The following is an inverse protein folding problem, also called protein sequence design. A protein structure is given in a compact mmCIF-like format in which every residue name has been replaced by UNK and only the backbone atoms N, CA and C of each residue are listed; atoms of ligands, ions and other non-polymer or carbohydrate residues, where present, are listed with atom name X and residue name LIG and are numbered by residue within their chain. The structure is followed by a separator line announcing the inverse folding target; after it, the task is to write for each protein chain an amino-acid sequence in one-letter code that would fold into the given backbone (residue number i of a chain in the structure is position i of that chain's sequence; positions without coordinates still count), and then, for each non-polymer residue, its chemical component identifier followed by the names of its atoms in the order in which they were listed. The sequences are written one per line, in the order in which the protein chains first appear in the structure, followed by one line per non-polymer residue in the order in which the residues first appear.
data_IF_515159928245
#
_entry.id   IF_515159928245
#
_cell.length_a   1.000
_cell.length_b   1.000
_cell.length_c   1.000
_cell.angle_alpha   90.00
_cell.angle_beta   90.00
_cell.angle_gamma   90.00
#
_symmetry.space_group_name_H-M   'P 1'
#
loop_
_entity.id
_entity.type
_entity.pdbx_description
1 polymer ?
#
# COMPACT_ATOMS: atom_id res chain seq x y z
N UNK A 1 -22.81 28.62 5.42
CA UNK A 1 -22.72 26.98 6.02
C UNK A 1 -21.05 26.94 5.51
N UNK A 2 -20.59 26.13 6.96
CA UNK A 2 -19.44 25.12 6.10
C UNK A 2 -19.37 24.26 5.21
N UNK A 3 -18.64 24.09 3.92
CA UNK A 3 -18.99 23.10 3.25
C UNK A 3 -19.04 21.99 4.30
N UNK A 4 -19.72 20.79 4.09
CA UNK A 4 -19.85 19.39 4.66
C UNK A 4 -18.24 18.83 3.99
N UNK A 5 -17.49 18.51 5.11
CA UNK A 5 -16.06 18.02 4.98
C UNK A 5 -16.13 16.33 4.18
N UNK A 6 -15.20 16.10 3.23
CA UNK A 6 -15.29 15.10 2.54
C UNK A 6 -14.50 14.04 3.30
N UNK A 7 -15.21 12.79 3.74
CA UNK A 7 -14.81 11.67 4.55
C UNK A 7 -13.48 10.55 3.49
N UNK A 8 -12.08 10.55 3.24
CA UNK A 8 -11.61 9.58 3.12
C UNK A 8 -11.11 8.31 3.58
N UNK A 9 -11.54 7.29 3.26
CA UNK A 9 -11.64 6.12 4.24
C UNK A 9 -10.66 4.98 2.88
N UNK A 10 -9.70 4.03 3.82
CA UNK A 10 -8.52 3.44 3.76
C UNK A 10 -7.38 2.77 4.39
N UNK A 11 -6.56 1.74 3.50
CA UNK A 11 -5.62 1.20 4.36
C UNK A 11 -4.59 1.86 4.53
N UNK A 12 -3.82 1.44 6.11
CA UNK A 12 -2.44 1.76 6.49
C UNK A 12 -1.36 2.48 5.65
N UNK A 13 -1.45 1.59 4.58
CA UNK A 13 -0.16 1.58 3.64
C UNK A 13 0.28 3.24 2.26
N UNK A 14 -0.92 3.10 1.73
CA UNK A 14 -0.81 4.85 0.95
C UNK A 14 -1.43 5.73 1.87
N UNK A 15 -1.84 5.69 2.77
CA UNK A 15 -1.93 6.84 3.86
C UNK A 15 -1.25 7.98 4.35
N UNK A 16 0.03 8.11 4.68
CA UNK A 16 1.00 8.99 4.26
C UNK A 16 0.55 10.15 3.24
N UNK A 17 0.81 9.79 2.07
CA UNK A 17 0.62 10.29 0.63
C UNK A 17 -0.82 10.79 0.95
N UNK A 18 -1.91 9.91 0.59
CA UNK A 18 -3.00 10.29 1.26
C UNK A 18 -3.00 11.71 2.10
N UNK A 19 -2.68 11.72 3.10
CA UNK A 19 -2.68 12.21 4.09
C UNK A 19 -2.05 13.66 3.80
N UNK A 20 -0.79 13.73 3.04
CA UNK A 20 -0.15 14.97 2.64
C UNK A 20 -0.91 15.25 1.24
N UNK A 21 -1.69 14.51 0.46
CA UNK A 21 -2.21 15.03 -0.84
C UNK A 21 -3.72 16.26 -0.37
N UNK A 22 -4.34 15.19 0.70
CA UNK A 22 -5.26 16.03 1.75
C UNK A 22 -5.27 17.48 2.04
N UNK A 23 -3.87 17.29 2.87
CA UNK A 23 -3.15 18.51 3.71
C UNK A 23 -2.65 19.70 2.09
N UNK A 24 -2.49 19.36 1.07
CA UNK A 24 -2.05 20.07 0.17
C UNK A 24 -3.16 21.02 -0.86
N UNK A 25 -4.05 19.61 -0.92
CA UNK A 25 -5.60 20.23 -1.34
C UNK A 25 -6.02 21.10 -0.75
N UNK A 26 -5.85 21.49 0.78
CA UNK A 26 -7.30 22.14 1.43
C UNK A 26 -6.44 23.42 1.70
N UNK A 27 -4.90 23.44 1.44
CA UNK A 27 -4.31 24.93 1.15
C UNK A 27 -4.41 25.34 0.24
N UNK A 28 -5.06 24.79 -1.03
CA UNK A 28 -5.11 25.45 -2.54
C UNK A 28 -6.47 25.49 -2.56
N UNK A 29 -7.11 24.95 -1.94
CA UNK A 29 -8.69 25.24 -2.55
C UNK A 29 -9.31 25.51 -0.68
N UNK A 30 -9.23 27.01 -0.40
CA UNK A 30 -9.81 27.22 0.59
C UNK A 30 -11.20 26.89 1.05
N UNK A 31 -11.63 26.42 2.39
CA UNK A 31 -12.88 26.12 2.55
C UNK A 31 -13.11 24.56 2.00
N UNK A 32 -12.45 23.85 0.89
CA UNK A 32 -13.01 22.94 0.98
C UNK A 32 -11.55 21.76 1.93
N UNK A 33 -12.73 21.00 2.58
CA UNK A 33 -12.36 20.34 3.69
C UNK A 33 -11.93 18.69 3.44
N UNK A 34 -10.80 17.94 3.75
CA UNK A 34 -10.56 16.39 3.35
C UNK A 34 -10.18 15.69 4.40
N UNK A 35 -10.65 14.54 5.28
CA UNK A 35 -10.60 14.11 6.45
C UNK A 35 -10.18 12.69 6.16
N UNK A 36 -9.04 12.39 6.30
CA UNK A 36 -8.54 11.05 5.96
C UNK A 36 -8.50 9.97 6.96
N UNK A 37 -9.26 9.08 7.49
CA UNK A 37 -9.44 8.07 8.33
C UNK A 37 -8.67 6.59 7.39
N UNK A 38 -7.95 6.29 8.43
CA UNK A 38 -6.94 5.21 7.73
C UNK A 38 -6.48 3.99 8.80
N UNK A 39 -6.43 2.81 8.58
CA UNK A 39 -6.57 1.76 9.49
C UNK A 39 -7.14 0.35 8.96
N UNK A 40 -6.56 -0.32 9.39
CA UNK A 40 -7.52 -2.10 9.02
C UNK A 40 -8.82 -2.02 9.04
N UNK A 41 -9.66 -2.08 8.20
CA UNK A 41 -10.92 -2.76 7.08
C UNK A 41 -11.59 -1.93 8.62
N UNK A 42 -12.00 -3.25 9.60
CA UNK A 42 -13.15 -3.73 10.15
C UNK A 42 -13.14 -2.08 11.22
N UNK A 43 -11.98 -1.73 11.15
CA UNK A 43 -11.97 -0.23 12.38
C UNK A 43 -12.84 0.76 11.69
N UNK A 44 -12.76 0.72 10.28
CA UNK A 44 -13.70 1.61 9.63
C UNK A 44 -14.55 1.91 8.55
N UNK A 45 -15.04 0.33 8.23
CA UNK A 45 -15.83 0.02 7.26
C UNK A 45 -17.34 0.73 7.28
N UNK A 46 -17.85 0.19 8.85
CA UNK A 46 -19.06 0.82 8.97
C UNK A 46 -19.49 2.67 8.94
N UNK A 47 -17.70 3.02 9.48
CA UNK A 47 -17.94 4.72 9.66
C UNK A 47 -17.94 5.14 7.59
N UNK A 48 -17.48 4.20 6.98
CA UNK A 48 -17.44 4.75 5.61
C UNK A 48 -18.65 4.23 4.41
N UNK A 49 -19.28 3.39 5.24
CA UNK A 49 -20.85 2.64 4.65
C UNK A 49 -21.66 4.15 5.17
N UNK A 50 -21.37 4.65 6.16
CA UNK A 50 -22.98 5.91 6.35
C UNK A 50 -22.34 6.89 5.98
N UNK A 51 -21.20 7.21 5.67
CA UNK A 51 -20.65 8.81 5.74
C UNK A 51 -19.74 9.15 4.45
N UNK A 52 -18.68 7.70 4.40
CA UNK A 52 -17.83 7.96 3.14
C UNK A 52 -17.87 8.58 1.83
N UNK A 53 -17.16 9.37 1.26
CA UNK A 53 -17.09 10.18 0.15
C UNK A 53 -16.62 9.73 -0.97
N UNK A 54 -15.32 9.02 -0.43
CA UNK A 54 -13.89 8.39 -1.01
C UNK A 54 -13.34 7.35 -0.31
N UNK A 55 -13.01 6.33 -1.13
CA UNK A 55 -12.32 4.66 -0.59
C UNK A 55 -11.11 5.10 -1.46
N UNK A 56 -10.03 4.54 -0.84
CA UNK A 56 -8.43 4.58 -1.60
C UNK A 56 -8.25 3.15 -0.90
N UNK A 57 -7.54 2.50 -1.79
CA UNK A 57 -7.31 0.77 -1.79
C UNK A 57 -5.66 0.58 -1.79
N UNK A 58 -4.95 -0.41 -1.35
CA UNK A 58 -3.79 -0.23 -1.58
C UNK A 58 -3.53 -1.61 -2.37
N UNK A 59 -4.34 -1.72 -3.47
CA UNK A 59 -4.19 -3.18 -4.42
C UNK A 59 -5.47 -2.99 -5.00
N UNK A 60 -5.24 -4.00 -6.39
CA UNK A 60 -6.69 -4.26 -6.76
C UNK A 60 -7.64 -4.98 -6.28
N UNK A 61 -7.07 -6.53 -5.58
CA UNK A 61 -7.85 -7.51 -4.66
C UNK A 61 -8.04 -6.80 -3.79
N UNK A 62 -7.71 -5.58 -3.21
CA UNK A 62 -8.69 -4.84 -2.13
C UNK A 62 -9.34 -4.28 -2.05
N UNK A 63 -9.18 -3.26 -3.53
CA UNK A 63 -10.13 -2.93 -4.17
C UNK A 63 -11.46 -3.70 -4.31
N UNK A 64 -11.42 -4.87 -4.96
CA UNK A 64 -12.24 -6.02 -5.25
C UNK A 64 -13.35 -6.44 -4.07
N UNK A 65 -12.38 -6.38 -2.97
CA UNK A 65 -13.11 -6.31 -1.42
C UNK A 65 -13.86 -5.54 -0.90
N UNK A 66 -13.20 -4.34 -1.34
CA UNK A 66 -14.08 -2.96 -0.97
C UNK A 66 -15.67 -2.93 -1.75
N UNK A 67 -15.35 -3.29 -2.99
CA UNK A 67 -16.55 -3.28 -3.70
C UNK A 67 -17.88 -4.06 -3.56
N UNK A 68 -17.07 -5.39 -2.65
CA UNK A 68 -18.27 -6.51 -2.35
C UNK A 68 -18.80 -5.66 -0.91
N UNK A 69 -17.87 -5.34 -0.27
CA UNK A 69 -18.15 -4.99 0.92
C UNK A 69 -19.16 -3.75 1.49
N UNK A 70 -18.52 -2.81 0.33
CA UNK A 70 -19.60 -1.62 0.31
C UNK A 70 -20.36 -1.24 -1.18
N UNK A 71 -21.01 -2.82 -1.33
CA UNK A 71 -22.40 -2.51 -2.22
C UNK A 71 -23.07 -1.72 -2.37
N UNK A 72 -23.57 -1.38 -3.24
CA UNK A 72 -24.77 0.04 -3.28
C UNK A 72 -24.03 1.37 -2.66
N UNK A 73 -22.61 1.12 -1.91
CA UNK A 73 -22.07 2.73 -1.74
C UNK A 73 -20.86 2.98 -2.59
N UNK A 74 -20.07 2.15 -2.43
CA UNK A 74 -18.75 2.26 -3.93
C UNK A 74 -19.65 2.55 -4.82
N UNK A 75 -18.84 3.49 -6.22
CA UNK A 75 -19.63 3.35 -7.27
C UNK A 75 -18.35 2.60 -8.04
N UNK A 76 -18.52 1.62 -8.44
CA UNK A 76 -17.94 0.78 -9.73
C UNK A 76 -17.11 1.94 -10.36
N UNK A 77 -18.08 2.21 -11.39
CA UNK A 77 -17.67 2.90 -12.71
C UNK A 77 -16.96 4.32 -12.47
N UNK A 78 -16.22 4.53 -10.93
CA UNK A 78 -15.56 5.64 -10.83
C UNK A 78 -14.15 5.23 -10.46
N UNK A 79 -13.85 3.98 -10.14
CA UNK A 79 -12.93 3.25 -9.86
C UNK A 79 -11.75 3.54 -10.64
N UNK A 80 -10.60 3.89 -9.94
CA UNK A 80 -9.12 3.90 -11.25
C UNK A 80 -7.94 3.98 -10.46
N UNK A 81 -7.64 3.28 -10.77
CA UNK A 81 -5.54 3.19 -10.17
C UNK A 81 -4.90 4.31 -10.53
N UNK A 82 -4.49 4.80 -9.53
CA UNK A 82 -3.72 6.08 -9.34
C UNK A 82 -1.96 5.98 -9.75
N UNK A 83 -1.38 5.01 -9.05
CA UNK A 83 -0.05 4.94 -8.53
C UNK A 83 0.37 2.95 -8.66
N UNK A 84 1.79 3.01 -8.88
CA UNK A 84 2.19 2.14 -8.48
C UNK A 84 2.91 1.98 -7.34
N UNK A 85 3.62 1.01 -6.60
CA UNK A 85 4.70 0.77 -5.38
C UNK A 85 5.79 -0.06 -5.95
N UNK A 86 6.96 -0.66 -6.10
CA UNK A 86 7.18 -1.67 -5.82
C UNK A 86 7.43 -2.59 -4.86
N UNK A 87 7.04 -3.84 -4.64
CA UNK A 87 7.70 -4.66 -4.15
C UNK A 87 9.17 -5.06 -3.45
N UNK A 88 9.86 -4.51 -2.46
CA UNK A 88 11.00 -4.65 -2.44
C UNK A 88 11.27 -5.71 -0.90
N UNK A 89 12.51 -6.04 -1.06
CA UNK A 89 13.11 -6.63 0.36
C UNK A 89 13.84 -6.07 1.13
N UNK A 90 13.29 -5.21 2.43
CA UNK A 90 13.53 -5.17 3.38
C UNK A 90 14.82 -6.01 3.94
N UNK A 91 15.77 -4.92 4.28
CA UNK A 91 16.84 -5.75 5.03
C UNK A 91 17.70 -4.98 6.15
N UNK A 92 18.36 -5.73 7.06
CA UNK A 92 18.86 -4.81 8.25
C UNK A 92 19.97 -3.73 7.80
N UNK A 93 19.74 -2.71 9.02
CA UNK A 93 21.12 -1.44 8.27
C UNK A 93 22.35 -2.23 7.88
N UNK A 94 22.95 -1.56 7.05
CA UNK A 94 24.34 -2.44 6.25
C UNK A 94 24.27 -3.77 5.43
N UNK A 95 22.78 -4.33 5.29
CA UNK A 95 22.81 -5.98 4.70
C UNK A 95 23.53 -6.54 5.56
N UNK A 96 24.20 -7.90 6.23
CA UNK A 96 24.99 -8.41 6.89
C UNK A 96 24.61 -9.78 6.70
N UNK A 97 23.47 -9.89 5.69
CA UNK A 97 23.23 -11.14 4.95
C UNK A 97 24.02 -11.21 3.98
N UNK A 98 24.28 -10.31 3.08
CA UNK A 98 24.78 -9.85 1.75
C UNK A 98 23.23 -10.39 1.03
N UNK A 99 22.27 -9.60 0.96
CA UNK A 99 20.88 -10.03 0.46
C UNK A 99 20.75 -9.33 -0.77
N UNK A 100 20.99 -10.02 -2.10
CA UNK A 100 21.17 -8.86 -3.53
C UNK A 100 20.01 -9.09 -4.40
N UNK A 101 18.48 -10.07 -3.89
CA UNK A 101 17.69 -10.25 -4.23
C UNK A 101 16.80 -11.08 -3.90
N UNK A 102 15.58 -11.82 -4.58
CA UNK A 102 14.76 -12.50 -4.39
C UNK A 102 15.52 -13.99 -4.47
N UNK A 103 16.69 -14.35 -5.04
CA UNK A 103 17.28 -16.01 -5.04
C UNK A 103 17.77 -16.02 -3.83
N UNK A 104 18.77 -14.75 -2.66
CA UNK A 104 19.07 -14.85 -1.65
C UNK A 104 18.38 -15.22 -0.91
N UNK A 105 16.89 -15.38 -0.76
CA UNK A 105 15.91 -15.51 0.32
C UNK A 105 15.62 -17.46 -0.10
N UNK A 106 15.76 -17.97 -1.10
CA UNK A 106 16.09 -18.82 -1.49
C UNK A 106 17.09 -19.87 -0.43
N UNK A 107 18.03 -19.54 0.11
CA UNK A 107 19.13 -19.80 0.35
C UNK A 107 18.60 -20.63 1.95
N UNK A 108 19.11 -21.97 2.46
CA UNK A 108 18.65 -22.34 3.73
C UNK A 108 18.77 -22.13 4.67
N UNK A 109 17.81 -21.91 5.91
CA UNK A 109 17.85 -21.22 6.68
C UNK A 109 17.80 -19.59 6.67
N UNK A 110 17.31 -19.11 5.55
CA UNK A 110 17.00 -17.55 6.06
C UNK A 110 15.50 -17.54 6.60
N UNK A 111 16.02 -16.33 7.57
CA UNK A 111 14.26 -16.05 8.51
C UNK A 111 13.89 -14.32 7.54
N UNK A 112 12.75 -15.29 7.07
CA UNK A 112 12.44 -14.29 6.08
C UNK A 112 10.57 -13.63 7.01
N UNK A 113 10.44 -12.64 7.04
CA UNK A 113 9.11 -11.98 7.48
C UNK A 113 8.64 -11.79 6.01
N UNK A 114 6.71 -12.23 5.56
CA UNK A 114 6.10 -11.49 4.44
C UNK A 114 5.13 -10.67 5.30
N UNK A 115 4.02 -10.42 4.67
CA UNK A 115 2.75 -9.91 4.82
C UNK A 115 1.44 -10.47 4.16
N UNK A 116 0.74 -10.68 5.10
CA UNK A 116 -0.55 -11.42 4.25
C UNK A 116 -2.08 -10.89 4.67
N UNK A 117 -2.01 -9.97 4.07
CA UNK A 117 -2.96 -8.64 4.54
C UNK A 117 -2.52 -7.30 3.99
N UNK A 118 -3.30 -5.98 3.98
CA UNK A 118 -2.75 -4.84 3.95
C UNK A 118 -3.06 -4.78 2.37
N UNK A 119 -3.40 -5.31 1.04
CA UNK A 119 -3.09 -5.47 0.06
C UNK A 119 -1.67 -6.08 -0.68
N UNK A 120 -1.43 -6.80 0.23
CA UNK A 120 0.09 -7.90 0.39
C UNK A 120 -0.14 -9.45 -0.05
N UNK A 121 -1.88 -9.87 -0.31
CA UNK A 121 -2.46 -11.21 -0.05
C UNK A 121 -2.05 -11.83 -1.73
N UNK A 122 -1.42 -12.66 -1.86
CA UNK A 122 -0.90 -13.36 -2.87
C UNK A 122 0.91 -12.85 -3.41
N UNK A 123 1.20 -11.55 -2.39
CA UNK A 123 2.00 -10.99 -3.29
C UNK A 123 3.38 -11.56 -2.42
N UNK A 124 3.51 -12.96 -1.61
CA UNK A 124 4.90 -13.74 -1.60
C UNK A 124 4.68 -14.33 -2.81
N UNK A 125 4.12 -15.38 -3.11
CA UNK A 125 3.97 -16.45 -3.89
C UNK A 125 3.58 -16.15 -5.26
N UNK A 126 3.26 -14.85 -5.95
CA UNK A 126 3.22 -14.36 -6.99
C UNK A 126 4.69 -13.94 -7.29
N UNK A 127 5.30 -13.71 -6.60
CA UNK A 127 7.07 -13.51 -6.86
C UNK A 127 8.30 -14.67 -6.78
N UNK A 128 7.54 -15.89 -6.09
CA UNK A 128 8.30 -16.94 -5.78
C UNK A 128 7.59 -17.90 -6.80
N UNK A 129 6.52 -17.86 -7.29
CA UNK A 129 5.81 -18.58 -8.34
C UNK A 129 6.18 -18.03 -10.08
N UNK A 130 6.94 -17.16 -10.21
CA UNK A 130 6.82 -16.06 -11.51
C UNK A 130 8.07 -17.35 -12.14
N UNK A 131 8.69 -18.07 -11.71
CA UNK A 131 9.42 -19.02 -12.66
C UNK A 131 8.65 -20.50 -13.28
N UNK A 132 7.56 -20.61 -12.47
CA UNK A 132 6.69 -21.70 -12.47
C UNK A 132 7.42 -23.24 -12.00
N UNK A 133 8.69 -22.98 -11.16
CA UNK A 133 9.24 -24.00 -10.70
C UNK A 133 8.27 -24.13 -8.48
N UNK A 134 7.89 -25.47 -9.01
CA UNK A 134 7.26 -25.79 -7.28
C UNK A 134 8.22 -25.43 -6.53
N UNK A 135 9.79 -25.85 -6.71
CA UNK A 135 11.13 -25.95 -5.91
C UNK A 135 11.24 -24.71 -5.02
N UNK A 136 11.15 -24.29 -6.12
CA UNK A 136 11.35 -22.42 -5.89
C UNK A 136 10.51 -22.03 -4.98
N UNK A 137 9.07 -22.48 -4.77
CA UNK A 137 8.31 -22.29 -3.53
C UNK A 137 8.06 -22.62 -2.54
N UNK A 138 8.07 -23.85 -2.94
CA UNK A 138 9.01 -24.80 -1.67
C UNK A 138 10.27 -24.11 -0.68
N UNK A 139 11.43 -23.39 -1.33
CA UNK A 139 12.41 -23.17 -0.80
C UNK A 139 12.07 -21.94 -0.30
N UNK A 140 10.79 -20.66 -0.86
CA UNK A 140 10.65 -19.88 0.28
C UNK A 140 9.89 -20.07 0.98
N UNK A 141 8.67 -20.65 0.58
CA UNK A 141 7.94 -20.73 1.60
C UNK A 141 8.63 -21.63 3.04
N UNK A 142 9.59 -22.38 2.97
CA UNK A 142 10.20 -22.80 4.00
C UNK A 142 11.05 -21.74 4.97
N UNK A 143 11.71 -20.83 4.39
CA UNK A 143 12.07 -19.74 5.11
C UNK A 143 11.30 -18.40 5.57
N UNK A 144 10.01 -18.64 5.34
CA UNK A 144 8.64 -17.84 6.19
C UNK A 144 8.52 -18.37 7.67
N UNK A 145 9.53 -17.05 8.57
CA UNK A 145 9.03 -17.57 9.95
C UNK A 145 7.70 -16.69 10.23
N UNK A 146 7.89 -15.47 9.91
CA UNK A 146 6.19 -14.93 10.62
C UNK A 146 5.81 -14.41 8.63
N UNK A 147 4.38 -14.43 8.65
CA UNK A 147 4.01 -13.66 7.68
C UNK A 147 2.49 -12.85 8.84
N UNK A 148 2.94 -11.71 8.84
CA UNK A 148 1.89 -10.59 9.04
C UNK A 148 0.49 -10.45 9.12
N UNK A 149 -0.70 -10.31 9.51
CA UNK A 149 -2.23 -10.47 9.18
C UNK A 149 -1.76 -8.56 8.49
N UNK A 150 -0.91 -7.63 9.06
CA UNK A 150 -0.61 -6.76 8.45
C UNK A 150 0.30 -6.31 8.49
N UNK A 151 0.66 -4.73 8.05
CA UNK A 151 2.26 -3.98 7.91
C UNK A 151 1.98 -3.22 8.98
N UNK A 152 1.88 -3.13 9.55
CA UNK A 152 1.93 -2.26 11.08
C UNK A 152 2.32 -3.33 12.15
N UNK A 153 1.62 -4.55 11.95
CA UNK A 153 2.20 -6.14 12.98
C UNK A 153 3.73 -6.35 12.80
N UNK A 154 3.68 -6.24 11.10
CA UNK A 154 5.30 -6.10 10.38
C UNK A 154 6.00 -5.40 11.09
N UNK A 155 5.70 -4.53 11.18
CA UNK A 155 7.00 -3.50 11.39
C UNK A 155 7.33 -3.40 12.93
N UNK A 156 6.23 -3.74 13.80
CA UNK A 156 6.57 -4.24 15.45
C UNK A 156 7.09 -5.22 15.17
N UNK A 157 6.97 -6.32 14.83
CA UNK A 157 7.57 -7.21 14.51
C UNK A 157 8.97 -7.37 14.07
N UNK A 158 9.48 -6.75 12.98
CA UNK A 158 10.82 -6.46 12.67
C UNK A 158 11.64 -5.76 13.97
N UNK A 159 10.88 -4.65 14.20
CA UNK A 159 11.61 -4.04 15.93
C UNK A 159 12.27 -4.80 16.76
N UNK A 160 11.43 -5.83 16.74
CA UNK A 160 11.21 -6.81 18.12
C UNK A 160 12.15 -7.85 18.04
N UNK A 161 12.32 -8.30 17.21
CA UNK A 161 12.77 -9.46 16.47
C UNK A 161 13.93 -9.70 15.35
N UNK A 162 15.31 -8.78 15.89
CA UNK A 162 16.21 -8.90 15.58
C UNK A 162 16.77 -10.15 14.66
N UNK A 163 16.19 -11.29 14.72
CA UNK A 163 16.79 -12.52 13.94
C UNK A 163 15.79 -12.68 12.65
N UNK A 164 14.73 -11.86 12.37
CA UNK A 164 14.47 -11.25 11.46
C UNK A 164 15.51 -10.70 9.65
N UNK A 165 15.71 -11.43 8.91
CA UNK A 165 16.85 -11.38 8.25
C UNK A 165 16.41 -10.35 7.00
N UNK A 166 15.48 -10.62 6.70
CA UNK A 166 15.08 -9.87 5.15
C UNK A 166 13.21 -9.65 5.79
N UNK A 167 12.45 -8.64 5.13
CA UNK A 167 10.91 -8.18 5.14
C UNK A 167 10.45 -8.32 4.01
N UNK A 168 10.01 -9.30 2.79
CA UNK A 168 9.98 -8.74 0.78
C UNK A 168 7.91 -8.17 1.84
N UNK A 169 8.06 -7.27 1.07
CA UNK A 169 6.98 -5.45 1.57
C UNK A 169 6.89 -4.77 0.30
N UNK A 170 6.42 -3.38 0.53
CA UNK A 170 6.48 -2.38 -0.05
C UNK A 170 7.81 -1.00 0.52
N UNK A 171 8.37 -0.52 -0.60
CA UNK A 171 9.33 0.42 0.14
C UNK A 171 9.21 2.00 1.11
N UNK A 172 7.60 2.27 1.02
CA UNK A 172 7.17 2.86 1.47
C UNK A 172 7.81 2.88 3.32
N UNK A 173 7.93 1.80 3.88
CA UNK A 173 7.96 1.42 5.25
C UNK A 173 10.00 2.05 5.23
N UNK A 174 10.68 1.96 4.61
CA UNK A 174 12.02 2.05 4.57
C UNK A 174 12.02 3.41 4.59
N UNK A 175 11.25 4.17 3.41
CA UNK A 175 10.84 5.93 3.69
C UNK A 175 10.32 6.55 4.44
N UNK A 176 9.27 6.05 5.22
CA UNK A 176 8.90 6.51 6.66
C UNK A 176 9.39 6.35 7.56
N UNK A 177 10.14 5.62 7.62
CA UNK A 177 11.26 4.94 8.84
C UNK A 177 12.80 5.06 8.33
N UNK A 178 13.19 5.98 8.23
CA UNK A 178 14.85 6.36 7.95
C UNK A 178 15.54 5.49 8.73
N UNK A 179 16.61 4.85 8.25
CA UNK A 179 17.63 3.73 9.21
C UNK A 179 16.81 2.62 9.76
N UNK A 180 15.58 2.23 9.50
CA UNK A 180 15.10 1.13 9.91
C UNK A 180 15.36 0.01 9.18
N UNK A 181 15.53 0.16 7.90
CA UNK A 181 16.13 -1.00 7.12
C UNK A 181 16.64 -0.38 5.83
N UNK A 182 17.56 -1.59 4.90
CA UNK A 182 17.91 -0.72 3.90
C UNK A 182 16.85 -1.73 2.77
N UNK A 183 16.77 -1.21 1.50
CA UNK A 183 16.12 -1.45 0.35
C UNK A 183 16.60 -2.08 -0.44
N UNK A 184 16.69 -3.03 -0.60
CA UNK A 184 17.05 -4.32 -2.18
C UNK A 184 16.03 -4.66 -2.82
N UNK A 185 16.57 -4.19 -4.35
CA UNK A 185 15.00 -3.84 -5.37
C UNK A 185 14.66 -5.48 -5.63
N UNK A 186 14.10 -5.86 -5.76
CA UNK A 186 13.59 -7.08 -6.87
C UNK A 186 14.43 -7.18 -8.16
N UNK A 187 15.06 -8.57 -8.88
CA UNK A 187 15.31 -8.77 -9.83
C UNK A 187 14.28 -8.55 -11.30
N UNK A 188 14.70 -8.00 -11.86
CA UNK A 188 13.44 -8.09 -13.13
C UNK A 188 12.71 -8.72 -13.30
N UNK A 189 13.27 -9.97 -13.25
CA UNK A 189 12.53 -11.14 -13.58
C UNK A 189 11.10 -11.41 -12.40
N UNK A 190 11.76 -10.83 -11.44
CA UNK A 190 10.77 -11.26 -10.04
C UNK A 190 9.90 -10.14 -9.58
N UNK A 191 10.26 -8.53 -10.18
CA UNK A 191 10.13 -7.19 -10.14
C UNK A 191 8.37 -7.41 -10.04
N UNK A 192 7.47 -7.16 -9.25
CA UNK A 192 6.08 -7.04 -9.20
C UNK A 192 5.94 -5.67 -8.31
N UNK A 193 4.71 -5.19 -8.86
CA UNK A 193 3.66 -3.65 -8.32
C UNK A 193 2.89 -4.10 -7.95
N UNK A 194 2.02 -3.60 -6.87
CA UNK A 194 0.76 -2.82 -6.60
C UNK A 194 -0.02 -1.40 -6.73
N UNK A 195 -1.06 -1.07 -6.81
CA UNK A 195 -1.20 0.09 -7.14
C UNK A 195 -1.74 0.42 -5.69
N UNK A 196 -2.27 1.73 -5.54
CA UNK A 196 -3.25 2.46 -5.27
C UNK A 196 -4.37 2.92 -6.08
N UNK A 197 -5.29 2.26 -5.70
CA UNK A 197 -6.42 2.77 -6.71
C UNK A 197 -7.47 3.88 -5.83
N UNK A 198 -8.16 4.56 -6.07
CA UNK A 198 -9.37 5.45 -5.64
C UNK A 198 -10.08 5.12 -6.19
N UNK A 199 -11.96 5.25 -5.77
CA UNK A 199 -13.06 5.63 -5.84
C UNK A 199 -14.43 6.10 -5.17
N UNK A 200 -15.22 6.94 -5.83
CA UNK A 200 -15.86 7.55 -4.97
C UNK A 200 -16.98 7.05 -4.38
N UNK A 201 -17.50 6.96 -3.62
CA UNK A 201 -18.92 6.43 -3.24
C UNK A 201 -19.97 7.08 -3.96
N UNK A 202 -21.26 6.25 -4.29
CA UNK A 202 -22.73 7.37 -4.50
C UNK A 202 -23.14 8.94 -4.01
N UNK A 203 -22.67 9.13 -2.63
CA UNK A 203 -22.58 10.25 -2.23
C UNK A 203 -21.54 11.35 -2.24
N UNK A 204 -20.30 10.47 -2.27
CA UNK A 204 -19.13 11.50 -2.80
C UNK A 204 -19.34 11.81 -4.37
N UNK A 205 -19.62 10.92 -5.39
CA UNK A 205 -19.86 11.57 -6.41
C UNK A 205 -20.91 12.39 -6.45
N UNK A 206 -21.74 12.98 -5.76
CA UNK A 206 -22.79 14.03 -5.82
C UNK A 206 -22.00 15.21 -5.03
N UNK A 207 -21.27 14.82 -4.15
CA UNK A 207 -20.02 15.79 -3.71
C UNK A 207 -18.93 16.23 -4.44
N UNK A 208 -19.11 17.62 -4.50
CA UNK A 208 -18.40 18.59 -5.58
C UNK A 208 -16.84 18.55 -4.66
N UNK A 209 -16.65 18.87 -3.93
CA UNK A 209 -15.27 18.41 -3.05
C UNK A 209 -14.77 17.30 -3.31
N UNK A 210 -15.28 16.05 -2.98
CA UNK A 210 -14.65 15.37 -3.17
C UNK A 210 -14.52 14.52 -4.49
N UNK A 211 -15.14 14.91 -5.41
CA UNK A 211 -14.93 14.99 -6.94
C UNK A 211 -13.48 15.53 -7.29
N UNK A 212 -13.67 17.20 -6.70
CA UNK A 212 -12.31 18.11 -6.98
C UNK A 212 -10.89 17.26 -5.97
N UNK A 213 -11.10 16.21 -5.03
CA UNK A 213 -9.99 15.51 -4.86
C UNK A 213 -9.72 14.81 -5.18
N UNK A 214 -10.71 13.87 -6.22
CA UNK A 214 -9.98 13.03 -6.92
C UNK A 214 -9.34 13.32 -7.70
N UNK A 215 -9.72 14.84 -8.32
CA UNK A 215 -8.77 15.06 -10.04
C UNK A 215 -7.85 15.52 -9.25
N UNK A 216 -7.70 16.27 -7.95
CA UNK A 216 -6.44 16.48 -7.59
C UNK A 216 -5.22 15.50 -7.48
N UNK A 217 -5.97 14.11 -7.12
CA UNK A 217 -5.16 13.22 -6.85
C UNK A 217 -4.41 13.31 -7.94
N UNK A 218 -4.59 12.85 -9.06
CA UNK A 218 -4.49 12.65 -10.56
C UNK A 218 -3.38 13.59 -11.18
N UNK A 219 -3.69 15.22 -10.50
CA UNK A 219 -2.83 16.17 -10.66
C UNK A 219 -1.52 15.89 -10.80
N UNK A 220 -1.06 17.18 -11.60
CA UNK A 220 0.86 16.70 -11.51
C UNK A 220 1.31 16.86 -10.23
N UNK A 221 0.50 17.88 -8.97
CA UNK A 221 0.75 18.21 -7.89
C UNK A 221 0.26 16.69 -6.96
N UNK A 222 -0.77 16.26 -7.24
CA UNK A 222 -1.18 15.34 -6.43
C UNK A 222 0.09 13.85 -6.85
N UNK A 223 0.83 13.50 -8.22
CA UNK A 223 1.66 13.16 -8.42
C UNK A 223 3.00 12.88 -7.89
N UNK A 224 3.43 14.55 -7.88
CA UNK A 224 4.36 14.95 -7.10
C UNK A 224 4.58 14.85 -5.69
N UNK A 225 3.21 14.67 -4.81
CA UNK A 225 3.44 13.93 -3.55
C UNK A 225 3.37 12.81 -3.18
N UNK A 226 2.81 11.74 -4.34
CA UNK A 226 3.06 10.28 -4.31
C UNK A 226 4.16 9.84 -4.36
N UNK A 227 4.82 10.28 -5.09
CA UNK A 227 6.15 10.52 -5.51
C UNK A 227 7.19 10.02 -4.50
N UNK A 228 7.00 11.84 -3.37
CA UNK A 228 8.02 10.98 -2.55
C UNK A 228 7.42 10.37 -1.48
N UNK A 229 6.67 9.43 -1.48
CA UNK A 229 6.43 8.61 -0.60
C UNK A 229 6.25 6.93 -1.37
N UNK A 230 7.38 7.26 -3.06
CA UNK A 230 7.47 6.31 -3.03
C UNK A 230 6.73 5.24 -4.38
N UNK A 231 5.73 6.08 -4.89
CA UNK A 231 4.87 5.81 -5.60
C UNK A 231 4.84 6.41 -7.06
N UNK A 232 4.44 5.61 -7.79
CA UNK A 232 5.05 5.96 -9.19
C UNK A 232 4.12 5.53 -10.20
N UNK A 233 3.84 6.16 -11.56
CA UNK A 233 3.29 5.93 -12.64
C UNK A 233 3.70 5.24 -13.59
N UNK A 234 5.17 4.91 -13.55
CA UNK A 234 6.21 3.69 -14.68
C UNK A 234 7.47 3.81 -13.37
N UNK A 235 7.92 2.17 -13.61
CA UNK A 235 9.13 1.83 -13.64
C UNK A 235 9.81 3.24 -13.47
N UNK A 236 10.71 3.60 -12.57
CA UNK A 236 12.06 4.48 -12.80
C UNK A 236 12.85 3.39 -13.72
N UNK A 237 13.21 4.49 -14.78
CA UNK A 237 14.51 3.91 -15.51
C UNK A 237 15.89 2.85 -14.81
#
# INVERSE_FOLDING_TARGET
MAAAGVHVFGPGGPAPAMKAAAAEFEKLHPGMRVQVTAGPTPQWLDAARATGDVIYSGSEAMMADFQRDLAGVLDAGTIEPLYLRPAVILVRPGNPDHITGFRSLLRPGMKVMVVNGAGQVGLWEDIAGRDGRIATLRAFRRNIVYAAPNSALALKRWQDDAAIQAWLSYNIWALAHPGLAQVVPLQRQYRLYRDCGVGLTIRGKANATARAFVRFLRSAQGRAIFELWGWQTAPGA
#
